data_IF_111256199975
#
_entry.id   IF_111256199975
#
_cell.length_a   1.000
_cell.length_b   1.000
_cell.length_c   1.000
_cell.angle_alpha   90.00
_cell.angle_beta   90.00
_cell.angle_gamma   90.00
#
_symmetry.space_group_name_H-M   'P 1'
#
loop_
_entity.id
_entity.type
_entity.pdbx_description
1 polymer ?
#
# COMPACT_ATOMS: atom_id res chain seq x y z
N UNK A 1 -33.58 10.52 -8.53
CA UNK A 1 -33.16 10.22 -6.90
C UNK A 1 -32.95 9.24 -6.79
N UNK A 2 -33.17 7.88 -7.10
CA UNK A 2 -32.31 6.32 -6.64
C UNK A 2 -30.64 6.89 -7.66
N UNK A 3 -30.47 7.27 -8.44
CA UNK A 3 -29.47 7.33 -9.07
C UNK A 3 -28.04 8.40 -8.18
N UNK A 4 -28.96 9.30 -7.88
CA UNK A 4 -28.62 10.52 -7.12
C UNK A 4 -28.26 10.33 -5.94
N UNK A 5 -28.88 9.19 -5.07
CA UNK A 5 -28.50 8.53 -3.69
C UNK A 5 -27.66 7.88 -4.03
N UNK A 6 -27.44 6.87 -5.23
CA UNK A 6 -26.40 5.90 -4.91
C UNK A 6 -25.17 6.51 -5.39
N UNK A 7 -25.51 7.66 -6.25
CA UNK A 7 -24.04 8.30 -6.64
C UNK A 7 -23.39 9.30 -4.97
N UNK A 8 -24.22 9.57 -4.36
CA UNK A 8 -24.59 10.05 -3.06
C UNK A 8 -23.32 9.29 -2.07
N UNK A 9 -23.77 8.34 -2.18
CA UNK A 9 -23.26 7.30 -1.03
C UNK A 9 -22.03 6.77 -1.45
N UNK A 10 -21.52 6.37 -3.02
CA UNK A 10 -20.20 6.43 -3.25
C UNK A 10 -19.23 7.52 -2.66
N UNK A 11 -19.76 8.81 -3.09
CA UNK A 11 -18.98 10.27 -2.31
C UNK A 11 -18.74 10.32 -0.99
N UNK A 12 -19.87 9.27 -0.37
CA UNK A 12 -19.90 9.38 1.03
C UNK A 12 -19.00 8.42 1.45
N UNK A 13 -18.45 7.27 0.84
CA UNK A 13 -17.56 6.23 1.85
C UNK A 13 -16.35 6.88 1.24
N UNK A 14 -16.27 7.48 0.02
CA UNK A 14 -15.17 7.35 -0.38
C UNK A 14 -14.28 9.08 0.33
N UNK A 15 -15.21 9.46 1.01
CA UNK A 15 -14.71 11.00 1.80
C UNK A 15 -14.61 10.77 2.69
N UNK A 16 -15.27 9.47 3.53
CA UNK A 16 -15.39 9.38 5.04
C UNK A 16 -15.24 7.41 5.50
N UNK A 17 -14.48 7.63 5.90
CA UNK A 17 -14.17 5.84 7.13
C UNK A 17 -15.32 5.59 7.22
N UNK A 18 -16.57 5.08 6.65
CA UNK A 18 -17.89 4.61 7.10
C UNK A 18 -18.07 3.13 7.18
N UNK A 19 -18.54 2.92 8.55
CA UNK A 19 -17.81 1.85 9.54
C UNK A 19 -19.50 0.88 9.48
N UNK A 20 -20.43 1.95 9.65
CA UNK A 20 -21.81 1.01 9.90
C UNK A 20 -23.13 1.52 9.17
N UNK A 21 -24.13 0.98 9.18
CA UNK A 21 -25.32 1.46 8.02
C UNK A 21 -25.96 2.70 8.51
N UNK A 22 -25.58 2.28 9.81
CA UNK A 22 -26.41 3.74 10.75
C UNK A 22 -25.58 5.21 10.58
N UNK A 23 -24.27 4.94 10.71
CA UNK A 23 -23.34 5.97 9.79
C UNK A 23 -23.60 6.65 8.52
N UNK A 24 -23.81 5.55 7.67
CA UNK A 24 -23.86 6.55 6.82
C UNK A 24 -25.23 6.88 6.18
N UNK A 25 -26.55 6.10 7.34
CA UNK A 25 -27.90 6.69 7.25
C UNK A 25 -28.12 8.15 7.89
N UNK A 26 -27.15 8.71 8.77
CA UNK A 26 -26.62 9.82 9.68
C UNK A 26 -26.06 10.64 8.35
N UNK A 27 -24.75 10.39 7.83
CA UNK A 27 -24.47 11.12 6.60
C UNK A 27 -25.35 11.56 5.29
N UNK A 28 -25.97 10.56 5.31
CA UNK A 28 -27.52 10.83 4.06
C UNK A 28 -28.18 11.64 4.53
N UNK A 29 -28.46 11.69 5.61
CA UNK A 29 -30.07 12.58 6.85
C UNK A 29 -29.23 14.10 6.12
N UNK A 30 -27.92 14.06 6.28
CA UNK A 30 -27.27 14.95 6.70
C UNK A 30 -26.73 16.09 5.06
N UNK A 31 -27.04 15.55 4.26
CA UNK A 31 -26.94 15.49 3.23
C UNK A 31 -28.55 15.59 1.94
N UNK A 32 -29.71 15.74 2.91
CA UNK A 32 -30.70 15.87 2.40
C UNK A 32 -31.38 14.64 1.77
N UNK A 33 -31.16 13.23 2.00
CA UNK A 33 -31.82 12.09 1.54
C UNK A 33 -32.66 11.12 3.03
N UNK A 34 -33.90 11.68 3.01
CA UNK A 34 -34.15 10.65 4.27
C UNK A 34 -34.64 9.41 3.99
N UNK A 35 -33.64 8.47 4.48
CA UNK A 35 -34.20 6.77 3.97
C UNK A 35 -34.20 6.00 4.91
N UNK A 36 -34.63 5.09 4.67
CA UNK A 36 -35.00 4.02 6.25
C UNK A 36 -33.84 3.19 5.80
N UNK A 37 -33.73 2.14 6.91
CA UNK A 37 -32.48 1.16 7.21
C UNK A 37 -32.76 0.07 6.27
N UNK A 38 -33.58 0.26 6.09
CA UNK A 38 -34.13 -0.88 4.60
C UNK A 38 -33.58 -0.71 3.39
N UNK A 39 -33.96 0.43 3.22
CA UNK A 39 -33.60 1.03 1.67
C UNK A 39 -31.89 1.18 1.76
N UNK A 40 -31.17 1.65 3.01
CA UNK A 40 -29.99 1.85 2.65
C UNK A 40 -28.97 0.42 2.32
N UNK A 41 -29.77 -0.67 3.37
CA UNK A 41 -29.67 -1.85 2.86
C UNK A 41 -29.53 -2.84 1.87
N UNK A 42 -30.48 -2.15 1.00
CA UNK A 42 -30.87 -2.44 -0.47
C UNK A 42 -29.92 -2.08 -1.02
N UNK A 43 -29.76 -0.60 -1.12
CA UNK A 43 -28.74 0.28 -1.77
C UNK A 43 -27.05 -0.19 -1.74
N UNK A 44 -26.86 -0.82 -0.44
CA UNK A 44 -25.11 -1.51 -0.19
C UNK A 44 -25.08 -3.01 -1.01
N UNK A 45 -26.34 -3.63 -1.51
CA UNK A 45 -26.33 -4.29 -1.93
C UNK A 45 -26.19 -4.17 -3.44
N UNK A 46 -27.03 -3.25 -4.16
CA UNK A 46 -27.41 -2.78 -5.51
C UNK A 46 -26.17 -2.23 -5.53
N UNK A 47 -25.11 -1.61 -5.27
CA UNK A 47 -24.15 -0.87 -5.36
C UNK A 47 -22.60 -1.93 -5.13
N UNK A 48 -23.00 -3.43 -4.84
CA UNK A 48 -22.01 -4.18 -4.57
C UNK A 48 -20.79 -3.54 -3.49
N UNK A 49 -21.22 -2.98 -2.14
CA UNK A 49 -20.53 -2.39 -1.32
C UNK A 49 -20.09 -3.53 -0.50
N UNK A 50 -19.16 -3.69 -0.17
CA UNK A 50 -18.60 -4.68 1.35
C UNK A 50 -17.79 -4.19 2.26
N UNK A 51 -17.36 -4.14 3.10
CA UNK A 51 -16.66 -4.22 4.32
C UNK A 51 -15.15 -4.53 3.83
N UNK A 52 -14.04 -3.35 4.00
CA UNK A 52 -12.82 -3.42 3.88
C UNK A 52 -12.13 -2.98 4.84
N UNK A 53 -10.89 -4.35 5.58
CA UNK A 53 -10.08 -4.10 6.89
C UNK A 53 -9.25 -2.49 6.42
N UNK A 54 -9.41 -1.67 7.38
CA UNK A 54 -8.38 -0.65 6.89
C UNK A 54 -6.89 -0.74 7.72
N UNK A 55 -6.07 -0.22 7.64
CA UNK A 55 -4.71 -0.45 8.21
C UNK A 55 -4.69 -0.12 9.31
N UNK A 56 -5.54 0.51 10.55
CA UNK A 56 -5.92 0.44 11.66
C UNK A 56 -6.75 -0.76 12.41
N UNK A 57 -6.79 -1.84 11.45
CA UNK A 57 -7.52 -2.80 11.77
C UNK A 57 -9.24 -2.87 11.98
N UNK A 58 -9.78 -1.72 12.16
CA UNK A 58 -11.25 -1.13 11.64
C UNK A 58 -11.83 -1.49 10.12
N UNK A 59 -12.72 -1.90 10.25
CA UNK A 59 -13.75 -2.40 9.11
C UNK A 59 -14.78 -1.05 8.54
N UNK A 60 -14.32 -0.80 7.33
CA UNK A 60 -15.02 0.25 6.54
C UNK A 60 -15.80 -0.25 5.76
N UNK A 61 -16.78 0.46 4.68
CA UNK A 61 -17.66 0.22 3.13
C UNK A 61 -16.88 0.72 2.59
N UNK A 62 -16.59 0.18 1.51
CA UNK A 62 -15.68 0.23 -0.04
C UNK A 62 -16.50 -0.05 -1.07
N UNK A 63 -16.46 -0.24 -2.13
CA UNK A 63 -16.73 -0.73 -3.79
C UNK A 63 -15.79 -1.77 -4.01
N UNK A 64 -16.61 -3.24 -4.44
CA UNK A 64 -15.73 -3.88 -4.68
C UNK A 64 -15.09 -3.84 -5.76
N UNK A 65 -13.83 -3.45 -5.85
CA UNK A 65 -13.00 -2.83 -7.20
C UNK A 65 -11.77 -2.19 -6.27
N UNK A 66 -12.57 -1.25 -4.90
CA UNK A 66 -11.68 -0.34 -4.74
C UNK A 66 -11.34 -0.79 -3.60
N UNK A 67 -11.45 -2.45 -2.81
CA UNK A 67 -10.55 -3.05 -2.08
C UNK A 67 -9.37 -2.83 -2.52
N UNK A 68 -8.04 -2.41 -1.26
CA UNK A 68 -7.24 -2.02 -1.88
C UNK A 68 -6.53 -3.07 -2.54
N UNK A 69 -6.52 -3.06 -3.62
CA UNK A 69 -5.61 -4.06 -5.16
C UNK A 69 -4.36 -4.51 -3.33
N UNK A 70 -4.86 -5.87 -3.49
CA UNK A 70 -3.78 -6.54 -2.83
C UNK A 70 -2.38 -6.16 -3.33
N UNK A 71 -1.75 -5.48 -2.26
CA UNK A 71 -0.97 -4.81 -2.56
C UNK A 71 0.26 -5.51 -4.04
N UNK A 72 0.25 -5.03 -5.30
CA UNK A 72 1.03 -5.62 -6.36
C UNK A 72 2.12 -6.62 -5.60
N UNK A 73 2.33 -7.45 -6.31
CA UNK A 73 3.48 -8.18 -5.52
C UNK A 73 4.70 -7.19 -5.41
N UNK A 74 4.84 -6.32 -6.29
CA UNK A 74 5.88 -4.61 -6.34
C UNK A 74 6.03 -4.24 -4.93
N UNK A 75 4.11 -3.81 -4.46
CA UNK A 75 3.99 -3.34 -3.71
C UNK A 75 4.06 -3.77 -2.10
N UNK A 76 3.81 -5.07 -2.18
CA UNK A 76 4.49 -6.17 -0.93
C UNK A 76 6.30 -5.19 -0.88
N UNK A 77 7.09 -5.80 -2.09
CA UNK A 77 8.19 -5.97 -1.88
C UNK A 77 9.14 -4.79 -1.37
N UNK A 78 8.21 -3.45 -2.09
CA UNK A 78 7.91 -1.90 -1.36
C UNK A 78 8.19 -1.49 0.03
N UNK A 79 6.99 -2.50 0.21
CA UNK A 79 6.63 -2.29 1.78
C UNK A 79 7.77 -3.08 2.71
N UNK A 80 8.28 -4.26 2.10
CA UNK A 80 9.26 -4.95 2.94
C UNK A 80 10.87 -4.36 3.51
N UNK A 81 10.95 -3.69 2.19
CA UNK A 81 12.22 -2.89 1.85
C UNK A 81 12.38 -1.79 2.70
N UNK A 82 11.21 -0.99 2.60
CA UNK A 82 11.22 0.16 3.90
C UNK A 82 11.30 -0.01 5.14
N UNK A 83 10.46 -1.43 5.48
CA UNK A 83 10.22 -1.30 7.14
C UNK A 83 11.33 -2.18 7.74
N UNK A 84 12.31 -2.72 6.79
CA UNK A 84 13.50 -3.40 6.78
C UNK A 84 14.39 -2.40 6.96
N UNK A 85 14.61 -1.17 6.38
CA UNK A 85 15.69 -0.64 5.85
C UNK A 85 16.09 0.62 6.85
N UNK A 86 17.62 0.31 7.29
CA UNK A 86 18.15 1.23 8.04
C UNK A 86 19.27 2.23 7.29
N UNK A 87 19.83 1.85 6.39
CA UNK A 87 20.93 2.77 5.78
C UNK A 87 21.67 2.15 4.70
N UNK A 88 22.44 2.98 3.98
CA UNK A 88 22.94 2.21 3.08
C UNK A 88 24.20 3.21 2.20
N UNK A 89 25.13 2.54 1.89
CA UNK A 89 26.78 3.21 1.66
C UNK A 89 27.17 2.10 0.46
N UNK A 90 28.10 3.01 -0.13
CA UNK A 90 28.45 2.47 -1.52
C UNK A 90 30.13 2.22 -1.52
N UNK A 91 30.58 1.41 -2.49
CA UNK A 91 31.66 0.84 -2.53
C UNK A 91 32.03 0.89 -3.82
N UNK A 92 31.77 2.00 -4.51
CA UNK A 92 32.12 1.75 -6.33
C UNK A 92 31.12 0.87 -6.73
N UNK A 93 31.04 -0.54 -7.15
CA UNK A 93 30.67 -1.04 -7.28
C UNK A 93 29.75 -2.04 -6.24
N UNK A 94 29.94 -1.83 -5.33
CA UNK A 94 29.01 -2.59 -4.27
C UNK A 94 28.25 -1.19 -3.64
N UNK A 95 27.20 -1.92 -3.57
CA UNK A 95 26.02 -1.34 -2.70
C UNK A 95 25.91 -1.92 -1.29
N UNK A 96 26.22 -1.31 0.10
CA UNK A 96 25.89 -2.43 1.59
C UNK A 96 24.62 -1.43 1.84
N UNK A 97 23.85 -2.78 1.97
CA UNK A 97 22.55 -2.12 2.20
C UNK A 97 22.52 -2.35 4.29
N UNK A 98 22.62 -1.53 5.33
CA UNK A 98 21.41 -1.75 6.88
C UNK A 98 20.33 -2.45 7.11
N UNK A 99 19.96 -3.18 7.54
CA UNK A 99 18.85 -3.41 7.70
C UNK A 99 18.51 -3.75 9.66
N UNK A 100 17.22 -3.56 9.95
CA UNK A 100 16.89 -3.99 10.91
C UNK A 100 17.27 -5.38 11.24
N UNK A 101 18.03 -5.99 12.46
CA UNK A 101 17.94 -7.18 12.56
C UNK A 101 17.58 -8.70 12.35
N UNK A 102 17.62 -9.45 11.82
CA UNK A 102 17.14 -10.24 11.39
C UNK A 102 16.07 -9.99 9.87
N UNK A 103 16.13 -9.50 9.27
CA UNK A 103 15.35 -8.72 8.29
C UNK A 103 16.40 -8.42 6.56
N UNK A 104 18.01 -8.80 6.71
CA UNK A 104 18.20 -8.75 5.56
C UNK A 104 17.90 -9.79 4.50
N UNK A 105 17.71 -11.03 4.87
CA UNK A 105 17.59 -11.85 3.72
C UNK A 105 15.80 -11.38 3.48
N UNK A 106 14.76 -10.57 3.66
CA UNK A 106 13.75 -10.60 3.96
C UNK A 106 14.18 -9.29 2.54
N UNK A 107 14.49 -8.34 2.69
CA UNK A 107 15.05 -7.18 2.38
C UNK A 107 15.89 -7.40 1.13
N UNK A 108 16.84 -8.26 0.67
CA UNK A 108 17.58 -8.85 -0.53
C UNK A 108 16.59 -9.49 -1.17
N UNK A 109 15.54 -10.71 -1.24
CA UNK A 109 14.45 -11.50 -2.00
C UNK A 109 13.72 -10.05 -2.13
N UNK A 110 13.54 -8.50 -1.31
CA UNK A 110 12.45 -7.75 -2.36
C UNK A 110 13.47 -7.25 -3.25
N UNK A 111 13.90 -6.35 -2.71
CA UNK A 111 15.32 -6.09 -3.85
C UNK A 111 15.53 -6.83 -5.19
N UNK A 112 15.58 -7.98 -5.17
CA UNK A 112 15.46 -9.74 -6.20
C UNK A 112 14.43 -8.88 -7.12
N UNK A 113 13.37 -9.23 -6.57
CA UNK A 113 11.81 -8.76 -7.05
C UNK A 113 11.89 -7.94 -7.60
N UNK A 114 12.00 -7.20 -7.60
CA UNK A 114 12.15 -5.25 -7.80
C UNK A 114 13.21 -5.31 -9.03
N UNK A 115 14.23 -5.93 -9.40
CA UNK A 115 14.83 -5.96 -10.48
C UNK A 115 15.61 -4.77 -10.83
N UNK A 116 16.32 -4.09 -9.62
CA UNK A 116 16.99 -3.35 -10.01
C UNK A 116 18.25 -2.84 -11.71
N UNK A 117 18.04 -1.83 -12.26
CA UNK A 117 19.26 -2.15 -13.40
C UNK A 117 20.27 -2.06 -13.54
N UNK A 118 21.19 -3.14 -13.95
CA UNK A 118 22.64 -3.03 -13.62
C UNK A 118 22.91 -3.71 -12.11
N UNK A 119 22.30 -4.46 -11.32
CA UNK A 119 22.64 -5.21 -10.21
C UNK A 119 22.87 -6.33 -10.66
N UNK A 120 23.63 -6.69 -10.37
CA UNK A 120 24.05 -8.63 -10.89
C UNK A 120 23.86 -9.66 -10.20
N UNK A 121 23.33 -9.03 -8.29
CA UNK A 121 22.72 -9.71 -7.40
C UNK A 121 23.20 -9.31 -5.63
N UNK A 122 22.85 -10.26 -4.90
CA UNK A 122 23.05 -9.47 -4.05
C UNK A 122 23.06 -10.64 -2.47
N UNK A 123 23.93 -10.80 -1.69
CA UNK A 123 24.04 -12.05 -0.17
C UNK A 123 23.85 -10.90 1.03
N UNK A 124 23.03 -11.52 1.68
CA UNK A 124 22.25 -11.39 2.53
C UNK A 124 23.21 -11.62 4.27
N UNK A 125 23.46 -11.14 5.31
CA UNK A 125 24.07 -11.63 6.70
C UNK A 125 22.34 -11.45 7.17
N UNK A 126 22.79 -11.61 8.66
CA UNK A 126 21.41 -11.28 9.44
C UNK A 126 21.17 -9.48 9.40
N UNK A 127 21.82 -8.36 9.71
CA UNK A 127 21.52 -6.88 9.31
C UNK A 127 22.14 -6.22 8.35
N UNK A 128 22.66 -7.09 7.43
CA UNK A 128 23.40 -6.53 6.46
C UNK A 128 23.07 -7.28 4.84
N UNK A 129 22.95 -6.49 3.80
CA UNK A 129 23.28 -6.83 2.69
C UNK A 129 24.26 -6.83 1.88
N UNK A 130 25.27 -7.33 0.87
CA UNK A 130 26.07 -6.70 0.26
C UNK A 130 25.58 -7.13 -1.59
N UNK A 131 25.32 -5.96 -2.44
CA UNK A 131 25.06 -5.66 -3.36
C UNK A 131 25.97 -5.57 -4.71
N UNK A 132 26.24 -6.53 -5.54
CA UNK A 132 27.23 -6.72 -6.86
C UNK A 132 26.51 -5.80 -8.12
N UNK A 133 27.41 -4.45 -8.36
CA UNK A 133 26.32 -3.57 -9.39
C UNK A 133 27.62 -3.72 -10.68
N UNK A 134 26.83 -4.15 -11.70
CA UNK A 134 27.57 -3.68 -12.96
C UNK A 134 28.76 -2.33 -13.16
N UNK A 135 28.17 -1.02 -13.16
CA UNK A 135 28.99 0.10 -13.00
C UNK A 135 28.50 0.75 -11.32
N UNK A 136 29.16 2.10 -11.12
CA UNK A 136 29.57 3.27 -10.45
C UNK A 136 28.30 3.96 -11.20
N UNK A 137 28.21 4.40 -11.93
CA UNK A 137 26.50 4.85 -12.35
C UNK A 137 24.74 3.98 -11.99
N UNK A 138 24.91 3.02 -12.36
CA UNK A 138 23.95 1.87 -11.91
C UNK A 138 23.87 1.86 -10.58
N UNK A 139 25.07 1.92 -9.55
CA UNK A 139 25.19 2.26 -8.11
C UNK A 139 24.25 3.50 -7.84
N UNK A 140 24.83 4.41 -8.33
CA UNK A 140 23.94 5.73 -7.91
C UNK A 140 22.46 5.80 -8.12
N UNK A 141 22.04 5.16 -10.12
CA UNK A 141 20.89 4.83 -10.06
C UNK A 141 19.91 4.08 -8.72
N UNK A 142 20.43 2.70 -8.18
CA UNK A 142 19.84 2.12 -7.89
C UNK A 142 19.59 2.45 -6.27
N UNK A 143 20.78 3.25 -5.98
CA UNK A 143 20.27 4.28 -4.59
C UNK A 143 19.41 5.26 -4.66
N UNK A 144 19.33 5.54 -5.77
CA UNK A 144 18.02 7.23 -6.11
C UNK A 144 16.30 6.11 -6.06
N UNK A 145 16.99 5.18 -6.54
CA UNK A 145 15.65 3.93 -6.97
C UNK A 145 15.42 3.92 -5.29
N UNK A 146 16.12 3.08 -4.52
CA UNK A 146 15.91 2.26 -3.44
C UNK A 146 15.52 4.28 -2.10
N UNK A 147 15.76 5.23 -2.27
CA UNK A 147 15.33 5.94 -1.90
C UNK A 147 13.79 6.77 -2.11
N UNK A 148 13.58 6.90 -3.03
CA UNK A 148 12.43 7.25 -3.71
C UNK A 148 11.35 6.16 -3.48
N UNK A 149 11.61 4.49 -3.24
CA UNK A 149 11.07 3.66 -2.88
C UNK A 149 10.42 3.87 -1.19
N UNK A 150 11.25 4.27 -0.50
CA UNK A 150 10.94 4.22 1.24
C UNK A 150 10.34 5.95 1.36
N UNK A 151 10.66 6.60 0.43
CA UNK A 151 9.76 7.96 1.16
C UNK A 151 8.82 8.06 0.21
N UNK A 152 7.94 7.15 -0.87
CA UNK A 152 6.86 6.92 -1.23
C UNK A 152 5.75 5.51 -0.36
N UNK A 153 6.84 5.29 0.67
CA UNK A 153 6.25 4.10 1.41
C UNK A 153 5.90 4.57 2.57
N UNK A 154 6.50 5.65 3.23
CA UNK A 154 6.52 5.79 4.58
C UNK A 154 5.50 7.25 4.63
#
# INVERSE_FOLDING_TARGET
>A
MKNERHMKIIELIDRHEVETQEELGELLKKAGYNVTQATISRDIRQLKLTKVTTHDGRQKYARIGDTPKPPSPQGKYKRVLSDGFVSMDTAHRILVIKTVSGMAMAVAAAIDELHPPGMVGCIAGDDTIMCAVKTGADTAHIVAMIKDIIRETR
#
